data_IF_806647294569
#
_entry.id   IF_806647294569
#
_cell.length_a   1.000
_cell.length_b   1.000
_cell.length_c   1.000
_cell.angle_alpha   90.00
_cell.angle_beta   90.00
_cell.angle_gamma   90.00
#
_symmetry.space_group_name_H-M   'P 1'
#
loop_
_entity.id
_entity.type
_entity.pdbx_description
1 polymer ?
#
# COMPACT_ATOMS: atom_id res chain seq x y z
N UNK A 1 50.60 12.58 -21.75
CA UNK A 1 50.33 13.36 -20.83
C UNK A 1 48.64 14.01 -20.56
N UNK A 2 48.19 12.98 -20.08
CA UNK A 2 46.58 13.34 -19.75
C UNK A 2 47.15 14.01 -18.49
N UNK A 3 47.08 16.13 -18.88
CA UNK A 3 46.51 16.37 -17.49
C UNK A 3 45.29 16.18 -16.40
N UNK A 4 45.30 15.98 -15.05
CA UNK A 4 44.13 15.44 -13.92
C UNK A 4 43.71 16.50 -14.07
N UNK A 5 42.09 16.68 -14.85
CA UNK A 5 41.23 18.10 -14.05
C UNK A 5 40.78 18.37 -13.09
N UNK A 6 41.35 17.32 -12.11
CA UNK A 6 40.79 17.75 -10.49
C UNK A 6 42.11 18.03 -9.45
N UNK A 7 43.26 18.02 -10.49
CA UNK A 7 44.45 18.54 -9.92
C UNK A 7 44.51 20.08 -10.10
N UNK A 8 43.73 20.73 -11.55
CA UNK A 8 44.08 22.01 -11.91
C UNK A 8 43.22 22.52 -11.30
N UNK A 9 41.56 21.93 -11.24
CA UNK A 9 40.78 22.90 -10.85
C UNK A 9 40.64 22.87 -9.17
N UNK A 10 41.64 22.10 -8.08
CA UNK A 10 42.05 22.46 -7.14
C UNK A 10 42.86 23.52 -6.61
N UNK A 11 44.26 23.21 -7.59
CA UNK A 11 44.93 24.27 -7.44
C UNK A 11 44.69 25.64 -8.04
N UNK A 12 43.88 26.14 -8.64
CA UNK A 12 43.06 27.22 -9.50
C UNK A 12 42.33 27.75 -7.52
N UNK A 13 41.81 26.66 -6.90
CA UNK A 13 40.92 27.44 -6.36
C UNK A 13 41.58 27.70 -4.88
N UNK A 14 42.50 27.22 -5.33
CA UNK A 14 43.52 27.69 -3.56
C UNK A 14 44.46 28.73 -4.06
N UNK A 15 44.78 29.47 -5.15
CA UNK A 15 45.48 30.65 -5.39
C UNK A 15 44.12 31.33 -5.61
N UNK A 16 42.75 31.31 -5.77
CA UNK A 16 41.42 32.39 -5.40
C UNK A 16 41.37 32.30 -4.18
N UNK A 17 41.45 31.08 -3.26
CA UNK A 17 41.30 31.55 -1.83
C UNK A 17 42.30 32.52 -1.37
N UNK A 18 43.32 32.57 -1.81
CA UNK A 18 44.76 32.89 -1.69
C UNK A 18 44.35 34.75 -2.06
N UNK A 19 44.20 34.71 -3.34
CA UNK A 19 44.00 36.27 -3.34
C UNK A 19 42.51 36.69 -2.87
N UNK A 20 41.51 36.04 -2.62
CA UNK A 20 40.89 36.53 -1.71
C UNK A 20 41.00 36.71 -0.43
N UNK A 21 42.30 36.34 0.09
CA UNK A 21 42.28 36.66 1.48
C UNK A 21 43.19 37.73 1.35
N UNK A 22 43.72 38.09 0.51
CA UNK A 22 44.61 39.27 -0.26
C UNK A 22 44.16 40.20 -0.31
N UNK A 23 43.01 40.15 -0.60
CA UNK A 23 42.11 41.29 -1.11
C UNK A 23 41.37 41.79 0.50
N UNK A 24 40.86 41.08 1.37
CA UNK A 24 40.42 41.20 2.52
C UNK A 24 41.36 41.76 3.57
N UNK A 25 42.94 41.39 3.43
CA UNK A 25 43.99 41.75 4.17
C UNK A 25 44.22 43.41 3.76
N UNK A 26 43.54 43.48 2.87
CA UNK A 26 43.78 45.63 1.92
C UNK A 26 45.16 45.52 1.18
N UNK A 27 45.67 44.36 1.35
CA UNK A 27 46.93 44.21 0.21
C UNK A 27 46.72 44.80 -1.35
N UNK A 28 47.58 45.27 -1.92
CA UNK A 28 47.46 45.65 -3.42
C UNK A 28 47.66 45.47 -4.66
N UNK A 29 46.86 44.98 -5.32
CA UNK A 29 46.74 43.78 -6.67
C UNK A 29 45.75 42.99 -6.55
N UNK A 30 44.85 42.65 -5.76
CA UNK A 30 44.32 41.61 -5.91
C UNK A 30 43.03 41.40 -6.17
N UNK A 31 42.79 41.25 -7.70
CA UNK A 31 41.39 41.44 -8.75
C UNK A 31 40.82 40.18 -8.54
N UNK A 32 39.06 40.03 -8.45
CA UNK A 32 38.52 38.83 -8.47
C UNK A 32 37.48 39.30 -9.15
N UNK A 33 37.06 38.42 -10.07
CA UNK A 33 36.20 38.32 -10.89
C UNK A 33 34.55 38.00 -10.29
N UNK A 34 33.47 38.17 -10.63
CA UNK A 34 31.98 38.12 -10.43
C UNK A 34 32.23 36.37 -9.91
N UNK A 35 32.51 35.39 -11.20
CA UNK A 35 32.41 33.81 -11.43
C UNK A 35 34.06 33.61 -10.40
N UNK A 36 34.26 34.58 -9.71
CA UNK A 36 35.43 33.91 -8.58
C UNK A 36 35.20 33.61 -6.83
N UNK A 37 34.03 34.77 -7.16
CA UNK A 37 33.36 35.01 -5.88
C UNK A 37 32.44 33.73 -5.86
N UNK A 38 31.66 33.47 -6.84
CA UNK A 38 31.06 32.48 -7.01
C UNK A 38 31.47 31.13 -6.63
N UNK A 39 32.94 30.95 -7.05
CA UNK A 39 33.45 29.55 -7.42
C UNK A 39 34.07 29.47 -5.20
N UNK A 40 34.48 30.75 -4.59
CA UNK A 40 34.76 30.80 -3.14
C UNK A 40 33.59 30.79 -2.53
N UNK A 41 32.41 31.04 -2.59
CA UNK A 41 31.18 31.14 -1.96
C UNK A 41 31.07 29.50 -1.65
N UNK A 42 30.93 29.14 -3.48
CA UNK A 42 30.47 27.52 -2.94
C UNK A 42 31.97 26.86 -2.08
N UNK A 43 32.95 26.71 -2.31
CA UNK A 43 33.48 25.92 -1.89
C UNK A 43 33.65 26.40 0.18
N UNK A 44 33.32 27.40 0.59
CA UNK A 44 33.37 27.74 1.90
C UNK A 44 31.71 27.09 2.07
N UNK A 45 30.55 27.24 1.41
CA UNK A 45 29.59 26.12 1.69
C UNK A 45 29.70 24.70 1.31
N UNK A 46 30.07 24.45 0.64
CA UNK A 46 30.46 22.59 0.25
C UNK A 46 31.29 22.44 1.78
N UNK A 47 31.93 23.03 2.08
CA UNK A 47 32.99 22.62 3.28
C UNK A 47 32.10 22.86 5.04
N UNK A 48 30.76 23.04 5.07
CA UNK A 48 29.91 23.38 6.05
C UNK A 48 30.70 25.20 6.68
N UNK A 49 31.44 25.68 6.03
CA UNK A 49 32.33 26.95 6.46
C UNK A 49 30.71 28.45 6.19
N UNK A 50 30.33 28.42 6.71
CA UNK A 50 28.15 28.88 6.17
C UNK A 50 28.88 30.43 6.31
N UNK A 51 29.73 31.11 8.07
CA UNK A 51 29.80 32.17 8.06
C UNK A 51 30.86 32.48 7.43
N UNK A 52 31.88 31.96 6.73
CA UNK A 52 32.97 32.16 5.47
C UNK A 52 32.00 32.52 4.09
N UNK A 53 31.44 31.61 3.78
CA UNK A 53 30.59 31.77 2.76
C UNK A 53 30.01 33.11 2.72
N UNK A 54 29.16 33.65 3.54
CA UNK A 54 28.13 35.09 3.84
C UNK A 54 29.38 36.11 3.88
N UNK A 55 30.87 35.91 4.09
CA UNK A 55 31.40 37.08 4.28
C UNK A 55 32.03 37.15 3.26
N UNK A 56 32.20 35.94 2.15
CA UNK A 56 32.47 35.82 0.69
C UNK A 56 31.73 36.84 -0.26
N UNK A 57 30.69 35.98 0.02
CA UNK A 57 29.18 36.84 -1.03
C UNK A 57 29.03 38.14 -0.20
N UNK A 58 28.98 39.02 0.98
CA UNK A 58 28.95 40.00 0.95
C UNK A 58 30.17 41.18 0.38
N UNK A 59 30.95 40.61 0.79
CA UNK A 59 32.70 40.69 0.10
C UNK A 59 32.34 41.32 -1.85
N UNK A 60 31.53 39.73 -1.88
CA UNK A 60 31.43 39.84 -3.69
C UNK A 60 30.19 40.89 -4.10
N UNK A 61 29.34 41.36 -3.39
CA UNK A 61 28.38 42.24 -3.48
C UNK A 61 28.54 43.92 -2.96
N UNK A 62 29.97 43.73 -2.46
CA UNK A 62 30.21 45.16 -2.49
C UNK A 62 31.01 45.72 -3.59
N UNK A 63 31.77 44.60 -4.24
CA UNK A 63 32.18 44.92 -5.49
C UNK A 63 31.22 44.98 -7.18
N UNK A 64 30.44 44.10 -6.79
CA UNK A 64 29.07 43.59 -7.71
C UNK A 64 27.78 43.89 -7.30
N UNK A 65 27.14 45.07 -6.72
CA UNK A 65 26.52 44.89 -6.25
C UNK A 65 24.63 44.90 -6.82
N UNK A 66 25.00 44.42 -8.31
CA UNK A 66 24.20 44.52 -9.20
C UNK A 66 23.75 43.45 -9.62
N UNK A 67 24.65 41.98 -9.06
CA UNK A 67 24.88 40.53 -9.57
C UNK A 67 23.53 40.06 -8.57
N UNK A 68 22.42 39.53 -10.22
CA UNK A 68 21.83 38.94 -9.42
C UNK A 68 22.44 36.90 -8.75
N UNK A 69 23.60 36.58 -9.83
CA UNK A 69 24.07 35.42 -8.88
C UNK A 69 24.42 35.69 -7.37
N UNK A 70 25.10 36.58 -7.11
CA UNK A 70 25.64 36.61 -6.04
C UNK A 70 24.58 36.84 -5.01
N UNK A 71 23.46 37.89 -5.79
CA UNK A 71 21.91 38.07 -4.77
C UNK A 71 21.12 36.50 -4.08
N UNK A 72 21.12 35.74 -5.53
CA UNK A 72 20.71 34.20 -5.20
C UNK A 72 21.14 33.23 -4.16
N UNK A 73 22.91 33.37 -4.14
CA UNK A 73 23.79 32.77 -3.20
C UNK A 73 23.83 33.35 -1.90
N UNK A 74 23.46 34.49 -1.73
CA UNK A 74 23.38 35.13 -0.55
C UNK A 74 21.62 35.05 -0.19
N UNK A 75 20.67 34.84 -0.51
CA UNK A 75 19.65 34.30 -0.36
C UNK A 75 19.73 32.76 0.28
N UNK A 76 20.32 32.13 -0.87
CA UNK A 76 20.30 30.55 -0.45
C UNK A 76 21.01 30.34 0.89
N UNK A 77 22.20 31.25 1.07
CA UNK A 77 22.87 31.04 2.52
C UNK A 77 22.05 31.57 3.65
N UNK A 78 20.79 32.85 3.46
CA UNK A 78 20.68 33.29 4.31
C UNK A 78 19.19 31.72 5.10
N UNK A 79 18.33 31.20 3.36
CA UNK A 79 17.68 29.96 4.12
C UNK A 79 18.54 28.88 4.86
N UNK A 80 19.68 28.71 4.42
CA UNK A 80 20.29 27.57 5.44
C UNK A 80 20.57 28.31 6.69
N UNK A 81 20.55 29.36 6.93
CA UNK A 81 20.59 30.05 8.37
C UNK A 81 19.29 30.03 9.20
N UNK A 82 18.38 29.98 8.33
CA UNK A 82 16.62 30.10 8.36
C UNK A 82 16.93 31.82 8.95
N UNK A 83 17.11 32.72 8.35
CA UNK A 83 17.20 33.69 7.87
C UNK A 83 16.28 34.26 6.50
N UNK A 84 14.47 33.37 6.65
CA UNK A 84 13.87 33.28 5.29
C UNK A 84 12.98 34.98 4.72
N UNK A 85 12.77 35.72 5.94
CA UNK A 85 12.45 36.94 5.93
C UNK A 85 13.54 37.78 4.64
N UNK A 86 14.56 37.74 5.49
CA UNK A 86 16.01 38.65 4.95
C UNK A 86 16.13 37.38 3.46
N UNK A 87 16.09 36.66 3.19
CA UNK A 87 16.21 35.62 1.86
C UNK A 87 15.40 36.50 1.09
N UNK A 88 13.92 36.26 1.47
CA UNK A 88 12.62 37.03 0.08
C UNK A 88 13.00 38.09 0.02
N UNK A 89 13.28 39.24 0.80
CA UNK A 89 13.78 40.51 0.34
C UNK A 89 14.97 40.98 -0.32
N UNK A 90 16.41 39.43 -0.37
CA UNK A 90 17.30 39.45 -1.24
C UNK A 90 16.69 39.28 -2.42
N UNK A 91 15.61 37.92 -2.80
CA UNK A 91 15.69 37.73 -3.60
C UNK A 91 14.38 38.55 -4.81
N UNK A 92 13.66 39.27 -4.05
CA UNK A 92 13.42 40.04 -4.62
C UNK A 92 13.80 41.47 -4.97
N UNK A 93 15.05 41.25 -4.21
CA UNK A 93 16.18 42.55 -5.33
C UNK A 93 16.72 42.08 -6.40
N UNK A 94 17.00 40.68 -6.17
CA UNK A 94 17.23 39.56 -7.24
C UNK A 94 16.71 39.79 -8.81
N UNK A 95 15.18 39.53 -8.35
CA UNK A 95 14.45 39.45 -9.71
C UNK A 95 14.04 40.51 -10.11
N UNK A 96 14.52 41.89 -9.58
CA UNK A 96 15.09 43.33 -10.18
C UNK A 96 15.68 43.40 -11.57
N UNK A 97 16.86 42.71 -11.14
CA UNK A 97 17.66 42.61 -12.25
C UNK A 97 17.91 41.14 -13.12
N UNK A 98 17.53 40.31 -12.84
CA UNK A 98 17.10 39.07 -13.40
C UNK A 98 15.36 38.31 -12.98
N UNK A 99 14.50 38.51 -14.05
CA UNK A 99 13.72 37.74 -13.52
C UNK A 99 13.64 36.43 -14.25
N UNK A 100 14.54 35.92 -15.33
CA UNK A 100 14.41 34.95 -15.85
C UNK A 100 15.49 33.60 -15.49
N UNK A 101 15.73 33.65 -14.26
CA UNK A 101 16.44 33.02 -13.32
C UNK A 101 15.55 32.33 -12.54
N UNK A 102 15.05 30.86 -12.74
CA UNK A 102 14.18 29.78 -11.80
C UNK A 102 14.53 29.73 -10.41
N UNK A 103 16.06 30.17 -10.40
CA UNK A 103 16.30 29.42 -8.93
C UNK A 103 15.84 30.27 -7.84
N UNK A 104 15.54 31.53 -8.17
CA UNK A 104 14.97 33.00 -7.48
C UNK A 104 13.30 32.40 -6.96
N UNK A 105 12.83 31.56 -8.03
CA UNK A 105 11.22 31.21 -7.40
C UNK A 105 11.38 30.05 -6.79
N UNK A 106 12.80 29.24 -6.95
CA UNK A 106 12.81 27.96 -6.38
C UNK A 106 13.20 28.15 -4.66
N UNK A 107 13.89 29.21 -4.37
CA UNK A 107 14.47 29.56 -3.21
C UNK A 107 13.32 30.07 -2.36
N UNK A 108 12.44 30.91 -2.85
CA UNK A 108 11.39 31.76 -2.86
C UNK A 108 10.67 30.79 -2.17
N UNK A 109 9.71 29.92 -2.75
CA UNK A 109 9.07 28.61 -2.27
C UNK A 109 9.36 27.84 -1.28
N UNK A 110 11.06 27.33 -1.31
CA UNK A 110 11.38 27.10 -0.04
C UNK A 110 11.31 27.75 1.25
N UNK A 111 11.90 29.52 0.94
CA UNK A 111 11.48 30.70 2.36
C UNK A 111 10.10 30.60 2.53
N UNK A 112 8.91 30.47 1.78
CA UNK A 112 7.88 30.64 2.07
C UNK A 112 7.26 29.06 2.69
N UNK A 113 7.68 28.14 2.27
CA UNK A 113 7.65 26.74 2.98
C UNK A 113 7.94 26.71 4.62
N UNK A 114 9.30 27.36 4.73
CA UNK A 114 9.70 27.20 5.53
C UNK A 114 9.08 28.52 6.89
N UNK A 115 8.45 29.38 6.22
CA UNK A 115 7.62 30.04 7.10
C UNK A 115 5.77 29.76 7.23
N UNK A 116 5.70 28.85 6.83
CA UNK A 116 4.35 27.79 6.77
C UNK A 116 3.23 28.85 6.15
N UNK A 117 3.99 29.65 4.77
CA UNK A 117 3.53 30.46 3.79
C UNK A 117 2.79 30.08 2.45
N UNK A 118 2.10 29.12 2.65
CA UNK A 118 2.46 27.59 1.37
C UNK A 118 1.19 28.00 0.62
N UNK A 119 0.06 28.99 1.11
CA UNK A 119 -0.43 29.62 -0.31
C UNK A 119 0.05 30.23 -1.40
N UNK A 120 0.92 31.38 -0.32
CA UNK A 120 1.70 32.05 -1.23
C UNK A 120 3.07 31.34 -2.00
N UNK A 121 3.27 30.07 -1.57
CA UNK A 121 4.54 29.59 -2.33
C UNK A 121 3.85 29.14 -3.46
N UNK A 122 2.50 28.58 -3.27
CA UNK A 122 1.63 28.23 -4.57
C UNK A 122 1.24 29.39 -5.69
N UNK A 123 1.09 29.77 -5.38
CA UNK A 123 0.89 31.73 -6.21
C UNK A 123 1.94 32.06 -6.99
N UNK A 124 3.37 31.95 -6.39
CA UNK A 124 4.51 32.33 -6.75
C UNK A 124 4.96 31.44 -7.96
N UNK A 125 5.00 30.14 -7.80
CA UNK A 125 4.91 28.86 -8.81
C UNK A 125 4.06 29.39 -9.66
N UNK A 126 2.95 29.31 -9.83
CA UNK A 126 1.95 29.30 -10.53
C UNK A 126 1.91 30.49 -11.73
N UNK A 127 2.81 31.64 -11.13
CA UNK A 127 2.78 32.60 -11.72
C UNK A 127 4.12 32.59 -12.62
N UNK A 128 5.20 32.00 -11.85
CA UNK A 128 6.45 31.48 -12.59
C UNK A 128 5.88 30.48 -13.77
N UNK A 129 5.11 29.91 -13.54
CA UNK A 129 4.45 28.86 -14.98
C UNK A 129 4.29 29.08 -15.83
N UNK A 130 4.02 30.69 -16.13
CA UNK A 130 3.12 31.58 -17.00
C UNK A 130 4.75 32.45 -17.54
N UNK A 131 5.37 32.91 -17.11
CA UNK A 131 6.95 33.25 -17.35
C UNK A 131 8.11 32.33 -18.27
N UNK A 132 7.73 30.72 -17.65
CA UNK A 132 9.17 29.55 -18.50
C UNK A 132 8.60 29.47 -19.01
N UNK A 133 9.05 28.56 -20.34
CA UNK A 133 9.11 27.65 -21.13
C UNK A 133 10.11 26.38 -21.25
N UNK A 134 9.42 25.36 -21.79
CA UNK A 134 10.72 23.87 -21.99
C UNK A 134 11.14 23.37 -20.68
N UNK A 135 12.37 23.46 -20.39
CA UNK A 135 12.77 22.11 -19.76
C UNK A 135 12.50 22.90 -17.74
N UNK A 136 12.83 24.45 -18.02
CA UNK A 136 12.36 25.42 -16.99
C UNK A 136 10.67 25.40 -16.22
N UNK A 137 10.17 24.82 -17.06
CA UNK A 137 8.50 25.21 -16.83
C UNK A 137 7.97 23.95 -16.23
N UNK A 138 9.23 22.72 -16.50
CA UNK A 138 8.84 21.11 -16.15
C UNK A 138 9.53 20.97 -14.99
N UNK A 139 10.39 21.97 -14.67
CA UNK A 139 11.34 21.77 -13.16
C UNK A 139 10.46 22.48 -12.08
N UNK A 140 9.81 23.79 -12.77
CA UNK A 140 8.40 24.18 -11.41
C UNK A 140 7.48 23.60 -11.83
N UNK A 141 6.88 22.77 -12.36
CA UNK A 141 5.89 22.00 -12.63
C UNK A 141 6.25 20.55 -11.39
N UNK A 142 7.62 20.25 -11.12
CA UNK A 142 7.82 19.55 -10.37
C UNK A 142 7.70 20.02 -8.65
N UNK A 143 7.99 20.78 -9.13
CA UNK A 143 8.32 22.08 -7.17
C UNK A 143 7.14 21.95 -7.10
N UNK A 144 6.34 22.83 -7.83
CA UNK A 144 4.66 22.78 -7.47
C UNK A 144 3.82 21.47 -7.03
N UNK A 145 4.07 20.11 -7.57
CA UNK A 145 3.80 19.00 -7.69
C UNK A 145 4.08 18.98 -6.40
N UNK A 146 5.51 18.94 -5.41
CA UNK A 146 5.95 18.32 -4.40
C UNK A 146 5.49 19.36 -3.36
N UNK A 147 4.94 20.78 -3.46
CA UNK A 147 4.08 21.49 -2.16
C UNK A 147 3.04 21.13 -2.80
N UNK A 148 2.28 20.37 -3.52
CA UNK A 148 0.81 20.01 -3.46
C UNK A 148 1.05 18.67 -2.75
N UNK A 149 1.87 18.11 -2.98
CA UNK A 149 2.29 16.32 -1.93
C UNK A 149 2.10 17.21 -0.51
N UNK A 150 3.04 17.79 -0.17
CA UNK A 150 3.54 18.41 1.13
C UNK A 150 1.82 18.61 2.19
N UNK A 151 0.85 19.25 0.85
CA UNK A 151 -0.12 19.67 1.73
C UNK A 151 -1.32 19.17 1.39
N UNK A 152 -1.24 17.67 1.13
CA UNK A 152 -2.35 16.63 0.72
C UNK A 152 -3.09 17.23 -0.29
N UNK A 153 -2.64 18.45 -1.23
CA UNK A 153 -3.53 18.43 -2.47
C UNK A 153 -3.37 17.57 -3.62
N UNK A 154 -3.85 16.30 -3.20
CA UNK A 154 -2.87 15.44 -4.32
C UNK A 154 -3.62 15.30 -5.69
N UNK A 155 -4.70 15.41 -5.97
CA UNK A 155 -5.23 16.07 -6.87
C UNK A 155 -4.79 16.84 -7.99
N UNK A 156 -4.45 17.74 -7.46
CA UNK A 156 -3.37 18.89 -8.36
C UNK A 156 -1.86 18.17 -8.63
N UNK A 157 -1.13 17.18 -7.60
CA UNK A 157 0.05 17.09 -7.99
C UNK A 157 -0.40 15.73 -9.44
N UNK A 158 -1.31 15.16 -9.29
CA UNK A 158 -1.44 14.28 -10.87
C UNK A 158 -2.37 15.43 -11.87
N UNK A 159 -2.17 16.88 -11.56
CA UNK A 159 -2.27 17.87 -12.70
C UNK A 159 -1.29 18.24 -13.06
N UNK A 160 -0.24 18.63 -12.24
CA UNK A 160 1.30 19.08 -12.64
C UNK A 160 1.70 17.67 -13.50
N UNK A 161 1.87 16.25 -12.96
CA UNK A 161 2.79 15.25 -13.37
C UNK A 161 1.57 15.02 -14.91
N UNK A 162 0.45 15.55 -15.29
CA UNK A 162 -0.01 15.04 -16.31
C UNK A 162 0.27 16.07 -16.91
N UNK A 163 0.41 17.28 -16.83
CA UNK A 163 1.05 18.77 -17.49
C UNK A 163 2.93 18.45 -17.77
N UNK A 164 3.47 18.11 -17.16
CA UNK A 164 4.46 17.30 -17.57
C UNK A 164 4.57 16.40 -18.61
N UNK A 165 3.88 15.23 -18.86
CA UNK A 165 3.61 14.31 -19.54
C UNK A 165 3.19 15.02 -21.16
N UNK A 166 2.38 15.79 -20.92
CA UNK A 166 1.66 16.45 -22.24
C UNK A 166 2.60 17.40 -22.98
N UNK A 167 3.81 17.49 -21.93
CA UNK A 167 4.93 18.79 -23.15
C UNK A 167 5.98 17.56 -22.96
N UNK A 168 6.20 16.55 -22.13
CA UNK A 168 7.27 15.59 -22.65
C UNK A 168 6.90 14.50 -21.99
N UNK A 169 6.08 13.59 -22.77
CA UNK A 169 5.63 12.47 -22.77
C UNK A 169 6.70 10.72 -22.05
N UNK A 170 8.13 11.42 -23.09
CA UNK A 170 8.65 10.41 -22.43
C UNK A 170 9.56 10.73 -20.98
N UNK A 171 9.17 11.95 -20.41
CA UNK A 171 9.83 12.19 -19.00
C UNK A 171 9.72 11.42 -18.11
N UNK A 172 10.95 10.21 -17.46
CA UNK A 172 10.36 9.58 -16.96
C UNK A 172 10.54 9.49 -15.30
N UNK A 173 10.72 10.47 -14.71
CA UNK A 173 10.47 11.13 -13.00
C UNK A 173 8.55 10.65 -13.67
N UNK A 174 7.74 11.72 -14.22
CA UNK A 174 6.54 12.19 -13.97
C UNK A 174 5.99 10.84 -14.94
N UNK A 175 6.54 9.76 -15.54
CA UNK A 175 5.74 8.44 -15.55
C UNK A 175 6.14 7.59 -14.06
N UNK A 176 7.20 8.08 -13.46
CA UNK A 176 7.29 6.62 -12.12
C UNK A 176 6.34 7.20 -11.20
N UNK A 177 6.41 8.90 -11.29
CA UNK A 177 5.61 9.50 -9.80
C UNK A 177 4.04 9.40 -10.03
N UNK A 178 3.71 9.48 -11.90
CA UNK A 178 2.34 9.78 -11.88
C UNK A 178 1.30 8.50 -11.65
N UNK A 179 2.41 7.30 -11.39
CA UNK A 179 0.98 5.98 -11.02
C UNK A 179 0.69 5.76 -9.73
N UNK A 180 1.42 6.26 -8.84
CA UNK A 180 1.25 6.19 -7.58
C UNK A 180 0.05 6.74 -7.25
N UNK A 181 0.21 8.00 -7.72
CA UNK A 181 -0.85 9.26 -7.52
C UNK A 181 -2.37 9.24 -8.70
N UNK A 182 -2.29 8.67 -9.41
CA UNK A 182 -3.73 8.25 -10.18
C UNK A 182 -4.27 6.91 -9.32
N UNK A 183 -3.44 5.99 -8.67
CA UNK A 183 -3.97 4.66 -7.08
C UNK A 183 -4.57 5.77 -6.75
N UNK A 184 -3.48 6.36 -6.06
CA UNK A 184 -4.40 7.10 -4.72
C UNK A 184 -5.07 8.40 -4.93
N UNK A 185 -5.37 8.84 -5.67
CA UNK A 185 -6.76 9.58 -6.37
C UNK A 185 -7.62 9.17 -7.10
N UNK A 186 -7.01 7.79 -7.18
CA UNK A 186 -8.25 7.00 -8.02
C UNK A 186 -8.93 7.42 -9.27
N UNK A 187 -8.01 8.85 -10.20
CA UNK A 187 -8.47 9.09 -11.52
C UNK A 187 -7.49 8.38 -13.13
N UNK A 188 -8.17 7.21 -12.21
CA UNK A 188 -7.80 6.10 -13.21
C UNK A 188 -8.28 6.23 -14.70
N UNK A 189 -9.40 6.86 -15.28
CA UNK A 189 -10.21 7.01 -16.36
C UNK A 189 -9.22 8.20 -17.09
N UNK A 190 -8.65 9.35 -16.13
CA UNK A 190 -7.86 10.17 -17.31
C UNK A 190 -6.47 9.70 -17.34
N UNK A 191 -5.75 8.71 -16.73
CA UNK A 191 -4.63 8.25 -16.50
C UNK A 191 -4.65 7.31 -18.17
N UNK A 192 -5.56 6.61 -17.96
CA UNK A 192 -6.04 5.66 -19.14
C UNK A 192 -5.93 6.68 -20.65
N UNK A 193 -7.02 7.88 -19.88
CA UNK A 193 -6.81 8.30 -21.81
C UNK A 193 -5.23 8.78 -22.04
N UNK A 194 -4.44 9.64 -20.84
CA UNK A 194 -3.31 10.10 -20.87
C UNK A 194 -2.23 9.16 -21.62
N UNK A 195 -1.96 7.55 -21.08
CA UNK A 195 -1.02 7.04 -21.50
C UNK A 195 -1.83 6.37 -23.17
N UNK A 196 -2.94 6.45 -23.03
CA UNK A 196 -3.07 5.99 -24.40
C UNK A 196 -2.86 6.92 -25.38
N UNK A 197 -2.87 8.52 -25.02
CA UNK A 197 -1.94 9.21 -26.18
C UNK A 197 -0.68 9.28 -26.30
N UNK A 198 0.33 8.68 -25.13
CA UNK A 198 1.49 8.67 -25.09
C UNK A 198 2.10 7.20 -25.77
N UNK A 199 1.27 6.53 -25.45
CA UNK A 199 1.63 5.07 -26.61
C UNK A 199 1.08 5.15 -27.96
N UNK A 200 0.71 6.41 -28.58
CA UNK A 200 0.41 6.00 -29.79
C UNK A 200 1.69 6.79 -30.44
N UNK A 201 2.26 7.90 -29.89
CA UNK A 201 3.47 8.69 -30.27
C UNK A 201 4.64 8.15 -29.93
N UNK A 202 4.83 7.36 -28.78
CA UNK A 202 5.94 6.57 -28.24
C UNK A 202 5.63 5.00 -28.13
N UNK A 203 5.45 4.08 -28.93
CA UNK A 203 4.71 2.43 -28.43
C UNK A 203 5.62 1.92 -27.60
N UNK A 204 7.27 2.14 -27.86
CA UNK A 204 8.00 1.81 -27.01
C UNK A 204 8.54 2.01 -25.82
N UNK A 205 7.75 2.99 -24.88
CA UNK A 205 7.78 3.27 -23.48
C UNK A 205 7.06 2.62 -22.69
N UNK A 206 8.14 1.51 -21.92
CA UNK A 206 7.36 0.26 -20.98
C UNK A 206 6.86 0.99 -19.66
N UNK A 207 7.08 2.06 -19.29
CA UNK A 207 6.56 2.95 -18.15
C UNK A 207 4.79 3.53 -18.23
N UNK A 208 5.23 4.22 -19.79
CA UNK A 208 3.98 4.21 -20.24
C UNK A 208 2.75 3.01 -20.29
N UNK A 209 3.38 1.78 -20.94
CA UNK A 209 2.22 0.50 -21.14
C UNK A 209 2.28 0.10 -19.49
N UNK A 210 2.88 0.42 -18.79
CA UNK A 210 3.15 0.22 -17.26
C UNK A 210 1.85 1.09 -16.44
N UNK A 211 1.89 2.10 -16.63
CA UNK A 211 1.03 2.95 -15.91
C UNK A 211 -0.54 2.80 -16.66
N UNK A 212 -0.95 2.46 -17.91
CA UNK A 212 -1.97 2.57 -18.56
C UNK A 212 -2.45 0.86 -17.37
N UNK A 213 -1.52 -0.28 -17.39
CA UNK A 213 -1.99 -1.33 -17.07
C UNK A 213 -2.35 -1.21 -15.51
N UNK A 214 -1.88 -0.53 -14.93
CA UNK A 214 -1.98 -0.33 -12.99
C UNK A 214 -3.26 0.45 -13.25
N UNK A 215 -3.52 1.54 -14.24
CA UNK A 215 -4.77 2.66 -14.48
C UNK A 215 -5.92 1.55 -14.72
N UNK A 216 -5.96 0.67 -15.32
CA UNK A 216 -6.98 -0.60 -15.92
C UNK A 216 -7.28 -1.52 -14.73
N UNK A 217 -6.23 -1.71 -14.07
CA UNK A 217 -6.43 -2.84 -12.61
C UNK A 217 -6.86 -1.63 -11.63
N UNK A 218 -6.63 -0.29 -11.45
CA UNK A 218 -7.58 0.50 -10.45
C UNK A 218 -9.01 -0.06 -10.45
N UNK A 219 -9.44 0.11 -12.11
CA UNK A 219 -10.86 0.33 -12.55
C UNK A 219 -11.64 -1.78 -12.67
N UNK A 220 -10.29 -2.14 -11.87
CA UNK A 220 -10.34 -3.92 -12.21
C UNK A 220 -10.89 -4.43 -13.34
N UNK A 221 -10.36 -3.69 -14.43
CA UNK A 221 -10.44 -4.42 -15.82
C UNK A 221 -9.66 -5.58 -16.09
N UNK A 222 -8.58 -6.51 -15.28
CA UNK A 222 -7.47 -7.37 -15.18
C UNK A 222 -7.08 -8.02 -16.37
N UNK A 223 -7.73 -7.97 -17.07
CA UNK A 223 -7.65 -8.63 -18.48
C UNK A 223 -7.01 -7.58 -19.46
N UNK A 224 -7.09 -6.44 -19.46
CA UNK A 224 -6.90 -5.17 -20.32
C UNK A 224 -5.91 -4.92 -19.37
N UNK A 225 -5.48 -5.11 -18.01
CA UNK A 225 -4.23 -4.25 -17.40
C UNK A 225 -3.09 -5.62 -17.66
N UNK A 226 -3.30 -6.55 -18.07
CA UNK A 226 -2.24 -8.19 -18.42
C UNK A 226 -2.15 -7.65 -19.82
N UNK A 227 -2.96 -7.09 -20.68
CA UNK A 227 -2.88 -7.16 -22.18
C UNK A 227 -1.59 -6.38 -22.17
N UNK A 228 -1.52 -4.51 -21.25
CA UNK A 228 -0.63 -3.51 -21.20
C UNK A 228 0.70 -3.78 -21.05
N UNK A 229 0.69 -4.54 -19.17
CA UNK A 229 1.72 -5.03 -18.96
C UNK A 229 2.45 -5.85 -19.54
N UNK A 230 1.89 -7.04 -20.39
CA UNK A 230 2.73 -7.85 -21.39
C UNK A 230 3.02 -7.02 -22.68
N UNK A 231 2.85 -5.67 -22.84
CA UNK A 231 3.78 -4.90 -23.88
C UNK A 231 4.92 -4.55 -22.91
N UNK A 232 4.37 -3.67 -21.67
CA UNK A 232 5.66 -3.21 -20.78
C UNK A 232 6.91 -4.49 -20.67
N UNK A 233 6.39 -5.59 -20.36
CA UNK A 233 7.88 -6.79 -20.00
C UNK A 233 8.05 -6.69 -21.83
N UNK A 234 7.34 -6.94 -22.91
CA UNK A 234 8.39 -7.55 -23.97
C UNK A 234 9.16 -6.29 -24.49
N UNK A 235 8.85 -5.19 -23.85
CA UNK A 235 9.50 -4.07 -24.49
C UNK A 235 10.73 -3.75 -23.51
N UNK A 236 10.80 -3.96 -22.20
CA UNK A 236 11.85 -4.44 -20.84
C UNK A 236 11.45 -5.78 -20.18
N UNK A 237 12.13 -6.89 -20.31
CA UNK A 237 11.95 -7.90 -19.90
C UNK A 237 12.54 -8.08 -18.00
N UNK A 238 13.17 -7.20 -18.14
CA UNK A 238 13.69 -6.80 -16.48
C UNK A 238 12.88 -5.99 -16.09
N UNK A 239 11.83 -5.60 -16.31
CA UNK A 239 10.74 -4.33 -15.84
C UNK A 239 9.85 -5.34 -14.44
N UNK A 240 10.52 -5.28 -13.51
CA UNK A 240 10.11 -6.27 -12.33
C UNK A 240 8.43 -6.10 -11.93
N UNK A 241 8.12 -4.46 -11.68
CA UNK A 241 6.94 -3.68 -10.92
C UNK A 241 5.77 -4.50 -12.11
N UNK A 242 6.26 -4.49 -13.49
CA UNK A 242 5.33 -5.41 -14.86
C UNK A 242 4.56 -6.59 -14.38
N UNK A 243 5.59 -7.77 -14.56
CA UNK A 243 5.57 -8.94 -13.46
C UNK A 243 4.63 -9.29 -12.50
N UNK A 244 5.01 -8.37 -11.71
CA UNK A 244 4.49 -8.15 -10.25
C UNK A 244 2.96 -7.80 -10.18
N UNK A 245 2.52 -6.89 -10.88
CA UNK A 245 1.05 -6.34 -11.21
C UNK A 245 0.67 -7.24 -11.84
N UNK A 246 1.13 -7.89 -12.80
CA UNK A 246 0.40 -9.16 -13.85
C UNK A 246 0.42 -10.07 -12.84
N UNK A 247 1.02 -10.54 -12.43
CA UNK A 247 1.01 -11.80 -11.04
C UNK A 247 -0.23 -11.45 -10.27
N UNK A 248 -0.45 -10.35 -9.60
CA UNK A 248 -2.00 -9.73 -9.49
C UNK A 248 -3.13 -9.92 -9.85
N UNK A 249 -3.02 -9.63 -10.94
CA UNK A 249 -4.09 -9.50 -11.75
C UNK A 249 -4.53 -10.39 -12.81
N UNK A 250 -3.72 -11.45 -12.46
CA UNK A 250 -3.94 -13.24 -13.08
C UNK A 250 -4.56 -13.59 -11.40
N UNK A 251 -4.13 -13.34 -10.23
CA UNK A 251 -4.80 -14.03 -9.05
C UNK A 251 -6.34 -13.32 -9.13
N UNK A 252 -6.21 -12.18 -9.36
CA UNK A 252 -7.54 -11.71 -9.27
C UNK A 252 -8.74 -12.53 -10.47
N UNK A 253 -8.70 -13.15 -11.31
CA UNK A 253 -8.69 -13.68 -12.52
C UNK A 253 -8.74 -15.16 -11.93
N UNK A 254 -8.27 -15.76 -10.80
CA UNK A 254 -7.89 -16.96 -10.49
C UNK A 254 -7.48 -17.64 -11.83
N UNK A 255 -6.71 -17.04 -12.42
CA UNK A 255 -5.71 -17.76 -13.15
C UNK A 255 -4.63 -18.00 -13.00
N UNK A 256 -4.55 -19.18 -11.76
CA UNK A 256 -3.13 -19.13 -10.83
C UNK A 256 -2.44 -20.11 -11.17
N UNK A 257 -2.15 -20.46 -12.63
CA UNK A 257 -0.64 -21.34 -13.04
C UNK A 257 -0.03 -19.60 -13.62
N UNK A 258 -0.74 -19.33 -14.49
CA UNK A 258 -0.02 -18.04 -15.21
C UNK A 258 0.48 -17.29 -14.11
N UNK A 259 -0.11 -16.59 -12.98
CA UNK A 259 0.28 -16.12 -11.97
C UNK A 259 1.46 -16.57 -11.33
N UNK A 260 1.30 -17.74 -11.47
CA UNK A 260 2.88 -18.46 -10.61
C UNK A 260 3.85 -18.48 -11.36
N UNK A 261 3.78 -18.70 -13.05
CA UNK A 261 4.77 -18.76 -13.69
C UNK A 261 5.54 -17.09 -14.21
N UNK A 262 4.48 -16.16 -13.70
CA UNK A 262 4.66 -14.79 -13.69
C UNK A 262 5.54 -14.34 -12.78
N UNK A 263 5.26 -14.76 -11.53
CA UNK A 263 5.85 -14.19 -9.81
C UNK A 263 7.09 -15.01 -10.30
N UNK A 264 7.22 -15.95 -10.57
CA UNK A 264 8.19 -16.66 -10.91
C UNK A 264 9.59 -16.05 -11.37
N UNK A 265 8.96 -15.17 -12.36
CA UNK A 265 9.98 -14.40 -12.93
C UNK A 265 10.53 -13.46 -12.10
N UNK A 266 9.76 -13.04 -11.43
CA UNK A 266 9.88 -11.32 -10.49
C UNK A 266 11.12 -12.32 -9.20
N UNK A 267 11.44 -13.62 -8.74
CA UNK A 267 12.06 -13.95 -8.27
C UNK A 267 13.13 -14.49 -8.76
N UNK A 268 13.65 -14.32 -10.08
CA UNK A 268 14.52 -14.59 -11.26
C UNK A 268 15.47 -13.42 -11.14
N UNK A 269 14.49 -12.19 -11.11
CA UNK A 269 14.85 -10.73 -11.48
C UNK A 269 15.31 -10.10 -9.99
N UNK A 270 14.75 -10.02 -9.17
CA UNK A 270 14.87 -9.29 -7.83
C UNK A 270 15.67 -10.33 -6.67
N UNK A 271 15.22 -9.64 -5.80
CA UNK A 271 15.85 -10.28 -4.48
C UNK A 271 14.39 -11.03 -3.89
N UNK A 272 14.26 -12.48 -3.60
CA UNK A 272 13.46 -12.83 -2.94
C UNK A 272 12.65 -12.10 -1.98
N UNK A 273 11.30 -11.76 -2.27
CA UNK A 273 10.24 -11.22 -0.93
C UNK A 273 9.71 -12.09 -0.44
N UNK A 274 9.29 -11.83 0.56
CA UNK A 274 8.14 -12.80 1.36
C UNK A 274 6.72 -12.21 0.56
N UNK A 275 5.98 -11.38 0.42
CA UNK A 275 4.77 -11.12 -0.31
C UNK A 275 5.16 -11.97 -1.47
N UNK A 276 5.52 -11.91 -2.38
CA UNK A 276 5.98 -12.74 -3.37
C UNK A 276 6.19 -14.04 -3.52
N UNK A 277 6.82 -15.23 -2.45
CA UNK A 277 6.22 -16.50 -1.98
C UNK A 277 5.22 -16.52 -1.42
N UNK A 278 4.49 -15.61 -0.90
CA UNK A 278 3.14 -15.52 0.22
C UNK A 278 2.24 -16.30 -1.54
N UNK A 279 1.99 -15.00 -2.63
CA UNK A 279 1.16 -15.34 -3.36
C UNK A 279 1.36 -16.64 -4.40
N UNK A 280 2.61 -16.80 -4.71
CA UNK A 280 2.96 -17.63 -4.63
C UNK A 280 2.36 -19.42 -4.53
N UNK A 281 2.59 -19.41 -2.61
CA UNK A 281 1.62 -20.38 -2.03
C UNK A 281 -0.09 -19.94 -2.19
N UNK A 282 0.05 -19.19 -2.07
CA UNK A 282 -1.34 -18.87 -2.72
C UNK A 282 -1.95 -19.46 -3.81
N UNK A 283 -1.46 -19.50 -4.52
CA UNK A 283 -1.88 -20.04 -5.69
C UNK A 283 -1.63 -21.41 -5.87
N UNK A 284 -0.91 -21.86 -5.18
CA UNK A 284 -0.57 -23.51 -5.24
C UNK A 284 -1.91 -24.39 -4.66
N UNK A 285 -1.98 -22.86 -3.13
CA UNK A 285 -3.24 -23.30 -2.46
C UNK A 285 -4.34 -23.69 -2.96
N UNK A 286 -5.12 -22.70 -4.28
CA UNK A 286 -6.12 -23.09 -5.03
C UNK A 286 -6.16 -23.86 -5.96
N UNK A 287 -4.81 -24.17 -6.34
CA UNK A 287 -4.68 -25.29 -7.26
C UNK A 287 -4.78 -26.43 -6.51
N UNK A 288 -4.86 -26.94 -5.06
CA UNK A 288 -4.91 -27.82 -4.34
C UNK A 288 -3.31 -28.85 -4.00
N UNK A 289 -2.60 -28.29 -4.69
CA UNK A 289 -0.79 -28.42 -4.45
C UNK A 289 -0.76 -28.12 -3.29
N UNK A 290 -0.94 -28.92 -2.06
CA UNK A 290 -1.14 -28.10 -0.81
C UNK A 290 0.77 -28.62 -0.35
N UNK A 291 1.54 -29.19 -0.73
CA UNK A 291 2.96 -29.43 -0.26
C UNK A 291 3.67 -27.93 -1.04
N UNK A 292 3.48 -27.35 -2.40
CA UNK A 292 3.99 -26.38 -2.85
C UNK A 292 3.77 -25.49 -2.07
N UNK A 293 2.65 -25.30 -2.01
CA UNK A 293 2.02 -23.83 -1.35
C UNK A 293 2.97 -23.99 0.04
N UNK A 294 2.81 -24.92 0.98
CA UNK A 294 3.38 -24.99 2.40
C UNK A 294 4.96 -24.45 2.56
N UNK A 295 5.55 -25.19 1.06
CA UNK A 295 7.10 -24.29 0.32
C UNK A 295 7.40 -23.27 0.74
N UNK A 296 6.34 -22.72 -0.32
CA UNK A 296 6.15 -21.27 -0.24
C UNK A 296 6.38 -20.67 1.12
N UNK A 297 5.02 -20.60 1.66
CA UNK A 297 4.35 -20.42 3.02
C UNK A 297 5.96 -20.13 3.71
N UNK A 298 6.15 -21.55 3.72
CA UNK A 298 7.53 -21.54 5.07
C UNK A 298 8.68 -20.43 4.61
N UNK A 299 9.02 -20.52 2.96
CA UNK A 299 10.14 -19.14 2.72
C UNK A 299 9.47 -18.11 2.90
N UNK A 300 8.79 -17.52 3.01
CA UNK A 300 7.28 -16.61 3.36
C UNK A 300 7.70 -16.54 4.78
N UNK A 301 7.71 -17.30 5.56
CA UNK A 301 7.90 -17.52 7.21
C UNK A 301 9.07 -17.10 7.54
N UNK A 302 10.47 -17.87 7.17
CA UNK A 302 11.77 -16.93 6.86
C UNK A 302 12.16 -15.94 7.27
N UNK A 303 11.71 -14.91 5.79
CA UNK A 303 11.70 -14.11 5.63
C UNK A 303 10.92 -13.11 6.25
N UNK A 304 9.95 -13.29 6.75
CA UNK A 304 9.14 -12.43 8.02
C UNK A 304 8.69 -13.55 9.05
N UNK A 305 9.68 -13.56 10.36
CA UNK A 305 9.20 -14.38 11.56
C UNK A 305 7.87 -13.80 12.08
N UNK A 306 7.75 -12.93 12.28
CA UNK A 306 6.76 -12.03 12.74
C UNK A 306 5.32 -11.92 12.37
N UNK A 307 5.57 -12.62 10.80
CA UNK A 307 4.02 -12.79 10.78
C UNK A 307 3.51 -14.02 10.96
N UNK A 308 2.41 -14.38 11.65
CA UNK A 308 1.68 -15.20 12.36
C UNK A 308 0.84 -15.68 11.39
N UNK A 309 0.58 -15.00 10.19
CA UNK A 309 -0.77 -15.27 9.28
C UNK A 309 0.45 -16.44 8.67
N UNK A 310 1.41 -16.85 8.45
CA UNK A 310 2.06 -17.68 7.12
C UNK A 310 1.89 -18.83 7.88
N UNK A 311 1.99 -18.90 9.14
CA UNK A 311 1.75 -20.69 10.08
C UNK A 311 0.42 -21.02 9.82
N UNK A 312 -0.74 -19.45 10.12
CA UNK A 312 -2.03 -20.00 9.76
C UNK A 312 -2.23 -20.45 8.48
N UNK A 313 -1.71 -19.92 7.46
CA UNK A 313 -1.81 -20.45 5.87
C UNK A 313 -1.54 -21.73 6.03
N UNK A 314 -0.44 -22.10 6.65
CA UNK A 314 0.28 -23.31 6.28
C UNK A 314 -0.81 -24.53 7.09
N UNK A 315 -1.42 -24.00 8.45
CA UNK A 315 -2.26 -24.75 9.07
C UNK A 315 -3.36 -25.16 8.18
N UNK A 316 -4.16 -24.18 7.23
CA UNK A 316 -4.71 -24.38 6.28
C UNK A 316 -5.05 -25.30 5.40
N UNK A 317 -3.77 -25.54 4.82
CA UNK A 317 -3.56 -26.59 3.67
C UNK A 317 -3.26 -28.04 4.72
N UNK A 318 -2.97 -28.25 5.93
CA UNK A 318 -3.25 -29.27 6.88
C UNK A 318 -4.91 -30.02 6.80
N UNK A 319 -5.25 -29.06 7.22
CA UNK A 319 -6.69 -28.87 7.08
C UNK A 319 -7.33 -29.57 6.04
N UNK A 320 -7.32 -28.78 4.90
CA UNK A 320 -7.62 -29.65 3.71
C UNK A 320 -7.20 -31.34 3.50
N UNK A 321 -6.13 -31.36 4.06
CA UNK A 321 -5.77 -32.74 3.41
C UNK A 321 -6.12 -33.32 5.23
N UNK A 322 -7.08 -32.96 5.94
CA UNK A 322 -7.11 -33.87 6.86
C UNK A 322 -6.44 -34.05 8.18
N UNK A 323 -5.27 -33.54 8.10
CA UNK A 323 -3.75 -34.28 8.65
C UNK A 323 -4.18 -32.84 9.75
N UNK A 324 -5.04 -33.41 10.60
CA UNK A 324 -5.32 -32.35 12.06
C UNK A 324 -4.14 -31.95 12.97
N UNK A 325 -3.48 -32.97 12.79
CA UNK A 325 -2.09 -33.05 14.26
C UNK A 325 -1.17 -32.06 13.78
N UNK A 326 -0.74 -32.41 12.50
CA UNK A 326 0.31 -31.45 11.69
C UNK A 326 -0.84 -29.91 12.00
N UNK A 327 -2.00 -30.22 11.33
CA UNK A 327 -2.84 -28.50 11.63
C UNK A 327 -1.99 -27.49 12.89
N UNK A 328 -2.77 -27.99 14.25
CA UNK A 328 -1.99 -27.91 15.53
C UNK A 328 -1.20 -27.09 15.50
N UNK A 329 0.09 -28.31 15.29
CA UNK A 329 1.66 -27.45 15.49
C UNK A 329 2.01 -26.19 14.59
N UNK A 330 1.02 -26.06 13.38
CA UNK A 330 1.10 -24.92 12.69
C UNK A 330 0.50 -23.73 13.36
N UNK A 331 -0.62 -24.03 13.99
CA UNK A 331 -1.44 -23.22 14.46
C UNK A 331 -0.66 -22.68 15.73
N UNK A 332 -0.49 -23.47 16.45
CA UNK A 332 0.63 -23.26 17.84
C UNK A 332 1.37 -22.49 17.95
N UNK A 333 2.51 -22.53 16.22
CA UNK A 333 3.46 -21.14 16.01
C UNK A 333 2.57 -20.18 15.74
N UNK A 334 1.38 -19.93 15.11
CA UNK A 334 0.86 -18.61 14.54
C UNK A 334 0.21 -18.29 15.97
N UNK A 335 0.02 -18.69 17.30
CA UNK A 335 -0.40 -18.48 18.53
C UNK A 335 0.48 -17.84 18.96
N UNK A 336 1.83 -18.44 19.55
CA UNK A 336 2.89 -17.83 20.15
C UNK A 336 3.16 -16.90 20.11
N UNK A 337 3.52 -15.86 18.39
CA UNK A 337 3.54 -14.73 17.73
C UNK A 337 2.32 -13.88 18.05
N UNK A 338 1.38 -14.29 17.84
CA UNK A 338 -0.27 -13.59 17.83
C UNK A 338 -1.00 -14.17 18.33
N UNK A 339 -0.96 -13.90 20.07
CA UNK A 339 -1.98 -14.61 20.86
C UNK A 339 -3.70 -14.50 20.67
N UNK A 340 -4.20 -15.45 20.93
CA UNK A 340 -5.83 -14.80 20.65
C UNK A 340 -6.72 -14.47 19.63
N UNK A 341 -6.15 -14.92 18.32
CA UNK A 341 -7.05 -13.97 17.20
C UNK A 341 -8.04 -14.88 16.98
N UNK A 342 -9.21 -14.76 16.73
CA UNK A 342 -10.38 -15.55 16.65
C UNK A 342 -10.50 -16.32 15.49
N UNK A 343 -9.65 -16.67 14.37
CA UNK A 343 -9.26 -17.30 13.63
C UNK A 343 -8.28 -18.49 13.41
N UNK A 344 -7.56 -18.05 14.55
CA UNK A 344 -7.00 -18.99 15.24
C UNK A 344 -7.76 -20.35 15.83
N UNK A 345 -7.95 -19.23 16.99
CA UNK A 345 -8.78 -19.99 17.93
C UNK A 345 -10.20 -21.09 17.05
N UNK A 346 -10.47 -20.65 16.28
CA UNK A 346 -12.09 -20.99 15.68
C UNK A 346 -10.91 -22.20 15.17
N UNK A 347 -9.76 -22.33 13.77
CA UNK A 347 -9.40 -23.55 13.23
C UNK A 347 -8.51 -24.74 14.03
N UNK A 348 -8.19 -24.14 15.75
CA UNK A 348 -7.68 -24.99 16.75
C UNK A 348 -8.90 -25.42 17.28
N UNK A 349 -10.03 -25.09 17.16
CA UNK A 349 -11.40 -25.76 17.91
C UNK A 349 -11.67 -26.69 16.61
N UNK A 350 -11.84 -26.65 15.57
CA UNK A 350 -12.08 -27.32 14.31
C UNK A 350 -11.02 -28.75 14.43
N UNK A 351 -9.78 -28.56 14.12
CA UNK A 351 -9.19 -29.49 14.48
C UNK A 351 -9.58 -30.73 15.27
N UNK A 352 -9.45 -29.80 16.92
CA UNK A 352 -9.51 -31.02 17.78
C UNK A 352 -11.28 -31.27 17.84
N UNK A 353 -12.25 -31.22 17.08
CA UNK A 353 -13.56 -31.17 17.33
C UNK A 353 -13.37 -32.43 16.21
N UNK A 354 -12.68 -31.95 15.08
CA UNK A 354 -12.21 -33.50 14.03
C UNK A 354 -11.48 -34.57 14.70
N UNK A 355 -11.18 -34.46 15.45
CA UNK A 355 -9.81 -35.57 16.05
C UNK A 355 -11.13 -36.37 17.37
N UNK A 356 -11.90 -36.00 17.44
CA UNK A 356 -13.31 -36.02 18.54
C UNK A 356 -12.60 -35.74 19.73
N UNK A 357 -11.82 -34.86 20.03
CA UNK A 357 -10.95 -34.22 20.90
C UNK A 357 -12.00 -32.92 21.67
N UNK A 358 -13.38 -33.52 22.01
CA UNK A 358 -14.25 -32.07 21.80
C UNK A 358 -14.68 -31.16 23.33
N UNK A 359 -13.47 -31.38 24.11
CA UNK A 359 -13.46 -30.84 25.61
C UNK A 359 -12.35 -29.43 25.60
N UNK A 360 -10.94 -29.97 24.40
CA UNK A 360 -10.52 -28.93 23.78
C UNK A 360 -11.11 -28.15 22.89
N UNK A 361 -11.71 -28.45 22.11
CA UNK A 361 -12.66 -27.92 20.74
C UNK A 361 -13.34 -27.06 21.36
N UNK A 362 -14.62 -27.09 22.65
CA UNK A 362 -14.83 -26.40 23.52
C UNK A 362 -14.10 -25.12 24.34
N UNK A 363 -13.35 -25.14 24.40
CA UNK A 363 -12.22 -24.10 24.76
C UNK A 363 -12.18 -23.24 24.06
N UNK A 364 -11.74 -23.32 22.91
CA UNK A 364 -10.84 -22.78 21.57
C UNK A 364 -12.26 -22.23 21.45
N UNK A 365 -13.91 -22.85 21.29
CA UNK A 365 -14.76 -22.22 20.44
C UNK A 365 -15.31 -20.96 21.26
N UNK A 366 -15.19 -21.41 22.64
CA UNK A 366 -15.20 -20.70 24.09
C UNK A 366 -14.90 -19.16 23.86
N UNK A 367 -13.41 -18.92 23.87
CA UNK A 367 -12.89 -17.99 23.47
C UNK A 367 -13.13 -17.34 21.85
N UNK A 368 -13.34 -17.71 21.40
CA UNK A 368 -14.40 -17.21 19.68
C UNK A 368 -15.09 -16.59 20.24
N UNK A 369 -16.44 -16.90 20.66
CA UNK A 369 -17.55 -16.36 21.44
C UNK A 369 -17.52 -15.34 22.31
N UNK A 370 -16.32 -15.45 23.36
CA UNK A 370 -16.27 -14.17 24.37
C UNK A 370 -15.81 -12.75 23.49
N UNK A 371 -14.43 -13.17 22.56
CA UNK A 371 -13.77 -12.30 22.13
C UNK A 371 -14.81 -11.71 20.90
N UNK A 372 -15.74 -12.35 20.34
CA UNK A 372 -16.53 -11.61 18.82
C UNK A 372 -17.95 -12.32 19.37
N UNK A 373 -18.49 -11.60 20.58
CA UNK A 373 -20.00 -12.47 20.90
C UNK A 373 -21.07 -11.84 19.53
N UNK A 374 -21.25 -11.00 18.70
CA UNK A 374 -21.80 -10.51 17.39
C UNK A 374 -21.77 -11.86 16.38
N UNK A 375 -20.30 -12.68 16.35
CA UNK A 375 -20.14 -13.54 14.98
C UNK A 375 -20.80 -14.72 15.69
N UNK A 376 -21.66 -14.85 14.28
CA UNK A 376 -22.22 -16.45 14.13
C UNK A 376 -21.96 -17.76 13.98
N UNK A 377 -20.27 -17.27 13.50
CA UNK A 377 -20.04 -18.86 12.97
C UNK A 377 -19.42 -19.06 14.00
N UNK A 378 -18.91 -18.47 15.36
CA UNK A 378 -18.14 -19.51 16.53
C UNK A 378 -19.16 -19.23 17.41
N UNK A 379 -20.19 -18.84 17.72
CA UNK A 379 -21.38 -19.51 18.25
C UNK A 379 -22.07 -21.09 17.51
N UNK A 380 -22.36 -21.12 16.29
CA UNK A 380 -22.46 -22.28 15.30
C UNK A 380 -21.68 -23.70 15.66
N UNK A 381 -20.16 -22.89 15.71
CA UNK A 381 -19.39 -23.93 15.80
C UNK A 381 -19.09 -24.23 17.62
N UNK A 382 -19.43 -23.58 18.58
CA UNK A 382 -19.13 -23.98 19.82
C UNK A 382 -20.87 -24.99 20.16
N UNK A 383 -21.75 -24.39 19.33
CA UNK A 383 -22.95 -25.06 19.58
C UNK A 383 -22.87 -26.63 19.22
N UNK A 384 -22.41 -26.75 18.21
CA UNK A 384 -22.18 -28.00 17.41
C UNK A 384 -21.21 -29.16 17.68
N UNK A 385 -20.47 -28.30 18.43
CA UNK A 385 -19.20 -28.85 19.38
C UNK A 385 -19.73 -29.82 20.49
N UNK A 386 -20.85 -28.68 21.10
CA UNK A 386 -20.99 -29.29 22.16
C UNK A 386 -22.25 -30.37 22.18
N UNK A 387 -23.00 -30.09 21.32
CA UNK A 387 -24.03 -31.42 20.86
C UNK A 387 -23.17 -32.34 20.07
N UNK A 388 -22.56 -32.37 19.49
CA UNK A 388 -21.41 -33.52 19.15
C UNK A 388 -20.35 -34.08 20.53
N UNK A 389 -20.27 -33.82 21.45
CA UNK A 389 -20.15 -34.28 23.05
C UNK A 389 -20.82 -34.75 23.24
N UNK A 390 -22.19 -34.40 23.24
CA UNK A 390 -23.43 -34.74 24.47
C UNK A 390 -23.80 -34.19 25.59
N UNK A 391 -23.04 -32.73 25.33
CA UNK A 391 -23.60 -32.04 26.04
C UNK A 391 -24.81 -30.84 26.25
N UNK A 392 -25.91 -31.51 25.52
CA UNK A 392 -26.85 -30.88 25.22
C UNK A 392 -27.70 -29.94 26.12
N UNK A 393 -27.87 -30.01 27.47
CA UNK A 393 -28.37 -29.11 28.12
C UNK A 393 -27.45 -27.97 28.09
N UNK A 394 -26.14 -27.98 27.94
CA UNK A 394 -25.37 -26.76 27.51
C UNK A 394 -25.24 -26.11 26.46
N UNK A 395 -25.53 -26.98 25.07
CA UNK A 395 -25.54 -26.43 23.53
C UNK A 395 -27.24 -25.88 23.97
N UNK A 396 -27.88 -26.36 24.87
CA UNK A 396 -29.19 -25.14 24.37
C UNK A 396 -29.43 -23.94 25.43
N UNK A 397 -28.80 -24.00 26.35
CA UNK A 397 -28.35 -22.43 26.83
C UNK A 397 -27.30 -21.81 26.34
N UNK A 398 -26.31 -22.27 25.30
CA UNK A 398 -25.59 -21.33 24.74
C UNK A 398 -26.23 -21.28 23.46
N UNK A 399 -27.50 -21.64 23.11
CA UNK A 399 -28.14 -21.37 21.62
C UNK A 399 -29.30 -20.13 22.45
N UNK A 400 -29.38 -20.07 23.90
CA UNK A 400 -30.19 -19.26 24.06
C UNK A 400 -29.31 -18.04 24.03
N UNK A 401 -28.00 -18.08 24.34
CA UNK A 401 -27.01 -17.07 24.89
C UNK A 401 -26.72 -16.37 22.92
N UNK A 402 -26.05 -17.16 22.25
CA UNK A 402 -25.90 -16.90 20.76
C UNK A 402 -27.79 -15.99 20.37
N UNK A 403 -28.53 -16.44 21.18
CA UNK A 403 -30.05 -15.59 20.43
C UNK A 403 -29.44 -13.97 20.63
N UNK A 404 -29.55 -13.97 22.23
CA UNK A 404 -29.11 -12.79 23.07
C UNK A 404 -28.07 -11.69 21.99
N UNK A 405 -27.13 -12.20 21.54
CA UNK A 405 -25.72 -11.87 21.85
C UNK A 405 -25.53 -11.19 20.11
N UNK A 406 -26.77 -12.18 18.93
CA UNK A 406 -26.72 -11.49 17.49
C UNK A 406 -27.75 -11.39 17.09
N UNK A 407 -29.03 -10.49 18.04
CA UNK A 407 -29.98 -9.94 18.11
C UNK A 407 -31.07 -11.17 17.42
N UNK A 408 -31.17 -12.32 17.52
CA UNK A 408 -31.88 -13.58 17.19
C UNK A 408 -31.90 -13.78 15.78
N UNK A 409 -30.23 -14.05 15.13
CA UNK A 409 -30.19 -14.48 13.95
C UNK A 409 -30.86 -15.97 14.12
N UNK A 410 -31.74 -16.41 12.66
CA UNK A 410 -32.57 -17.68 12.37
C UNK A 410 -31.72 -18.86 12.64
N UNK A 411 -30.06 -18.85 12.65
CA UNK A 411 -29.93 -20.20 12.44
C UNK A 411 -29.87 -20.80 14.09
N UNK A 412 -29.68 -19.81 14.92
CA UNK A 412 -29.78 -20.47 16.59
C UNK A 412 -30.94 -21.06 16.77
N UNK A 413 -32.28 -20.78 15.83
CA UNK A 413 -33.91 -21.16 16.11
C UNK A 413 -33.19 -22.84 15.90
N UNK A 414 -33.12 -23.13 14.72
CA UNK A 414 -32.73 -24.65 13.85
C UNK A 414 -31.63 -25.29 14.81
N UNK A 415 -30.90 -24.91 15.45
CA UNK A 415 -29.53 -24.57 16.09
C UNK A 415 -30.35 -25.95 17.72
N UNK A 416 -31.41 -24.61 18.22
CA UNK A 416 -31.82 -25.00 19.38
C UNK A 416 -32.96 -26.10 19.32
N UNK A 417 -33.59 -26.00 17.89
CA UNK A 417 -34.70 -26.71 17.88
C UNK A 417 -34.31 -28.42 18.00
N UNK A 418 -33.04 -28.62 16.73
CA UNK A 418 -32.41 -29.87 16.86
C UNK A 418 -31.89 -30.51 18.50
N UNK A 419 -31.37 -29.54 18.83
CA UNK A 419 -30.77 -29.69 20.57
C UNK A 419 -32.28 -30.14 22.05
N UNK A 420 -33.28 -29.14 21.63
CA UNK A 420 -34.52 -29.70 21.65
C UNK A 420 -35.11 -30.83 21.65
N UNK A 421 -34.98 -31.23 20.38
CA UNK A 421 -35.44 -32.76 20.06
C UNK A 421 -34.60 -33.80 20.77
N UNK A 422 -33.62 -33.64 20.87
CA UNK A 422 -32.37 -34.91 21.59
C UNK A 422 -32.69 -34.60 23.27
N UNK A 423 -33.43 -33.41 23.58
CA UNK A 423 -33.70 -32.83 24.85
C UNK A 423 -35.18 -33.46 25.75
N UNK A 424 -35.29 -34.07 25.27
CA UNK A 424 -37.22 -34.87 24.54
C UNK A 424 -38.25 -33.87 24.88
N UNK A 425 -37.96 -32.62 24.17
CA UNK A 425 -38.75 -31.52 24.10
C UNK A 425 -39.83 -31.10 23.13
N UNK A 426 -40.14 -32.09 22.44
CA UNK A 426 -40.60 -31.90 20.98
C UNK A 426 -41.16 -30.61 20.63
N UNK A 427 -42.68 -30.87 21.48
CA UNK A 427 -43.47 -29.06 21.86
C UNK A 427 -42.56 -28.51 21.56
N UNK A 428 -41.59 -27.95 22.38
CA UNK A 428 -41.00 -27.00 22.32
C UNK A 428 -39.91 -26.51 21.16
N UNK A 429 -39.03 -27.34 20.88
CA UNK A 429 -38.50 -27.91 19.68
C UNK A 429 -39.59 -27.81 18.36
N UNK A 430 -40.54 -27.96 17.92
CA UNK A 430 -41.47 -27.76 16.73
C UNK A 430 -41.41 -25.87 16.59
N UNK A 431 -42.08 -25.55 18.03
CA UNK A 431 -42.12 -24.01 18.21
C UNK A 431 -40.95 -23.21 17.53
N UNK A 432 -39.72 -23.60 18.17
CA UNK A 432 -38.78 -23.19 17.44
C UNK A 432 -38.25 -23.11 16.10
N UNK A 433 -38.41 -24.24 15.49
CA UNK A 433 -38.63 -24.77 14.16
C UNK A 433 -39.39 -23.91 13.41
N UNK A 434 -40.71 -23.55 13.85
CA UNK A 434 -41.36 -22.85 12.99
C UNK A 434 -40.86 -21.45 12.58
N UNK A 435 -40.78 -20.84 13.87
CA UNK A 435 -40.09 -19.44 14.21
C UNK A 435 -38.44 -19.32 13.44
N UNK A 436 -38.04 -20.76 13.12
CA UNK A 436 -36.90 -20.77 12.07
C UNK A 436 -36.99 -20.55 10.12
N UNK A 437 -38.29 -21.33 10.23
CA UNK A 437 -38.52 -21.26 9.19
C UNK A 437 -39.29 -19.68 8.59
N UNK A 438 -39.98 -19.32 9.33
CA UNK A 438 -40.52 -18.16 9.38
C UNK A 438 -39.56 -17.18 8.50
N UNK A 439 -38.34 -16.88 9.43
CA UNK A 439 -37.23 -15.53 9.40
C UNK A 439 -36.86 -16.65 8.11
N UNK A 440 -35.95 -17.82 8.23
CA UNK A 440 -35.24 -17.56 7.38
C UNK A 440 -35.27 -19.40 6.61
N UNK A 441 -35.95 -19.61 5.63
CA UNK A 441 -36.54 -21.50 5.80
C UNK A 441 -35.26 -22.12 4.67
N UNK A 442 -34.49 -21.73 4.26
CA UNK A 442 -33.34 -21.88 3.61
C UNK A 442 -32.05 -22.68 4.72
N UNK A 443 -32.17 -22.12 5.83
CA UNK A 443 -31.44 -22.61 7.39
C UNK A 443 -31.88 -23.75 7.52
N UNK A 444 -33.00 -24.36 7.47
CA UNK A 444 -33.27 -25.45 7.77
C UNK A 444 -32.31 -27.25 7.60
N UNK A 445 -31.55 -26.86 6.27
CA UNK A 445 -30.43 -27.52 6.01
C UNK A 445 -29.34 -27.75 7.41
N UNK A 446 -29.51 -26.18 8.10
CA UNK A 446 -28.30 -26.97 9.03
C UNK A 446 -29.09 -27.35 10.02
N UNK A 447 -30.22 -27.45 10.33
CA UNK A 447 -31.04 -28.48 11.38
C UNK A 447 -30.98 -29.84 11.02
N UNK A 448 -30.96 -30.57 9.98
CA UNK A 448 -31.33 -31.51 9.28
C UNK A 448 -29.74 -32.34 8.99
N UNK A 449 -28.50 -31.64 9.00
CA UNK A 449 -27.42 -31.40 9.27
C UNK A 449 -27.11 -32.10 10.51
N UNK A 450 -27.15 -31.33 11.47
CA UNK A 450 -26.90 -31.69 13.15
C UNK A 450 -27.55 -32.93 13.54
N UNK A 451 -28.68 -33.11 12.98
CA UNK A 451 -29.21 -34.39 13.08
C UNK A 451 -30.09 -35.21 11.88
N UNK A 452 -29.28 -35.91 11.55
CA UNK A 452 -30.71 -36.46 10.22
C UNK A 452 -31.38 -37.08 10.70
N UNK A 453 -31.32 -38.27 11.93
CA UNK A 453 -32.11 -38.88 11.95
C UNK A 453 -33.54 -38.13 12.69
N UNK A 454 -33.79 -36.64 12.49
CA UNK A 454 -35.40 -36.09 12.88
C UNK A 454 -36.27 -36.20 11.66
N UNK A 455 -35.66 -36.66 10.51
CA UNK A 455 -36.40 -36.80 9.78
C UNK A 455 -37.19 -37.89 9.86
N UNK A 456 -37.34 -38.95 10.85
CA UNK A 456 -38.04 -40.14 10.83
C UNK A 456 -39.15 -39.19 12.08
N UNK A 457 -38.98 -38.15 12.30
CA UNK A 457 -40.00 -37.71 12.92
C UNK A 457 -41.40 -36.91 12.57
N UNK A 458 -42.51 -37.88 12.25
CA UNK A 458 -43.93 -37.63 11.34
C UNK A 458 -43.93 -36.27 11.62
N UNK A 459 -44.34 -35.45 12.56
CA UNK A 459 -44.18 -33.97 13.28
C UNK A 459 -43.80 -32.94 12.57
N UNK A 460 -42.31 -33.58 12.30
CA UNK A 460 -41.12 -32.44 11.57
C UNK A 460 -41.68 -32.80 10.34
N UNK A 461 -41.26 -33.78 9.58
CA UNK A 461 -41.90 -33.95 8.38
C UNK A 461 -43.28 -32.94 7.82
N UNK A 462 -44.13 -33.61 8.56
CA UNK A 462 -45.13 -32.80 8.03
C UNK A 462 -45.12 -31.17 8.17
N UNK A 463 -44.54 -30.83 9.26
CA UNK A 463 -44.45 -29.23 9.53
C UNK A 463 -43.59 -28.46 8.04
N UNK A 464 -42.34 -29.48 7.81
CA UNK A 464 -41.77 -28.97 6.70
C UNK A 464 -42.59 -28.87 5.28
N UNK A 465 -43.46 -30.27 4.95
CA UNK A 465 -43.96 -30.23 4.17
C UNK A 465 -45.56 -28.98 4.09
N UNK A 466 -45.44 -28.74 5.08
CA UNK A 466 -46.73 -27.80 5.14
C UNK A 466 -46.20 -26.31 4.70
N UNK A 467 -44.78 -26.18 4.70
CA UNK A 467 -44.07 -24.83 4.87
C UNK A 467 -43.80 -24.98 3.39
N UNK A 468 -43.75 -25.72 3.10
CA UNK A 468 -42.82 -26.21 1.27
C UNK A 468 -43.97 -25.73 0.56
N UNK A 469 -45.54 -26.25 0.59
CA UNK A 469 -46.47 -25.78 0.00
C UNK A 469 -47.24 -24.50 -0.16
N UNK A 470 -47.18 -23.93 1.06
CA UNK A 470 -46.68 -22.22 1.69
C UNK A 470 -46.52 -21.82 0.78
N UNK A 471 -45.11 -21.96 0.33
CA UNK A 471 -44.18 -21.16 -0.59
C UNK A 471 -44.53 -21.35 -2.08
N UNK A 472 -45.28 -21.80 -2.94
CA UNK A 472 -45.74 -22.91 -4.32
C UNK A 472 -47.28 -21.72 -4.67
N UNK A 473 -47.48 -20.93 -3.98
CA UNK A 473 -48.19 -19.97 -4.31
C UNK A 473 -47.90 -18.93 -3.79
#
# INVERSE_FOLDING_TARGET
MQENPSREDRDELKELLKQYQNLRAGKSHSFLEEEAFERIIDYFDENDEISKAIQAVETGLEYFPFSSHLLIKKADLLIATRHYRDALDILDQASLFDHNDIDIYILKTDAYLALDEQDKAVELLEEALSLFEGEEKIDLLFELADVYDDYEEFDKVFDCLSLILEKEPTNEEALYKICFWTDFTGRNEESIKLHHRIIEDFPYNELAWFNLGAAFQGLKLYEKAIDAYQYAVVIDEKFDYAYRNMGDAYIRLRKYKEAIETLEKVLELTRPEEVIHEAIGHCYHRLNKFAQARFNYRKASHMNPDDSKLHYKIALTYIAEKQYSRALGSLEQAMRIHRHLPEYNLAMGECYMQMKNYREAIQYFSVVVRLRPKNVSGWDALIRCLYNAGHYEEAARQCLQARKATDDKPVFFFLYSAVLFVLAKPKEALLQLEEGLSKAPKLVKKFIELNPAILQNNQVVDLLAAYKKRKKI
#
